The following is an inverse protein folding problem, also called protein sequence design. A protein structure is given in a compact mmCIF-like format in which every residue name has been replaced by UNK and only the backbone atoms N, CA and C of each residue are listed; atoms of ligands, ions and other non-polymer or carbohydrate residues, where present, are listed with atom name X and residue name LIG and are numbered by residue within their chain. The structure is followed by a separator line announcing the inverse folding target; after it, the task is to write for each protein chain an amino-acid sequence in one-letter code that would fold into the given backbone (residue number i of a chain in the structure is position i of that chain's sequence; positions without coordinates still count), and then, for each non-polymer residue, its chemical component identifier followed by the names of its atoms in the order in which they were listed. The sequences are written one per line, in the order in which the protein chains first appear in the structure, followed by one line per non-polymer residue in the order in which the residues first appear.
data_IF_888553715057
#
_entry.id   IF_888553715057
#
_cell.length_a   1.000
_cell.length_b   1.000
_cell.length_c   1.000
_cell.angle_alpha   90.00
_cell.angle_beta   90.00
_cell.angle_gamma   90.00
#
_symmetry.space_group_name_H-M   'P 1'
#
loop_
_entity.id
_entity.type
_entity.pdbx_description
1 polymer ?
#
# COMPACT_ATOMS: atom_id res chain seq x y z
N UNK A 1 0.61 -2.55 2.74
CA UNK A 1 0.83 -1.28 2.64
C UNK A 1 -0.67 -0.61 3.01
N UNK A 2 -1.12 0.53 3.78
CA UNK A 2 -2.59 1.37 4.18
C UNK A 2 -2.90 2.02 2.26
N UNK A 3 -3.97 2.32 2.02
CA UNK A 3 -4.44 2.82 0.97
C UNK A 3 -3.69 4.38 0.61
N UNK A 4 -3.60 4.92 1.59
CA UNK A 4 -2.75 6.67 1.62
C UNK A 4 -1.35 5.91 1.44
N UNK A 5 -0.61 4.74 1.60
CA UNK A 5 0.82 5.04 1.50
C UNK A 5 1.05 4.66 0.51
N UNK A 6 0.05 3.69 -0.14
CA UNK A 6 0.52 3.18 -1.81
C UNK A 6 0.90 4.44 -2.46
N UNK A 7 -0.70 4.98 -2.32
CA UNK A 7 -0.70 6.37 -3.39
C UNK A 7 0.11 7.47 -3.35
N UNK A 8 1.29 7.67 -1.87
CA UNK A 8 2.04 8.27 -1.42
C UNK A 8 3.56 8.46 -2.14
N UNK A 9 3.65 6.94 -2.61
CA UNK A 9 4.44 6.56 -2.96
C UNK A 9 4.74 7.35 -4.85
N UNK A 10 6.77 7.68 -4.51
CA UNK A 10 7.57 8.11 -5.31
C UNK A 10 8.01 7.13 -5.83
N UNK A 11 9.41 7.24 -7.10
CA UNK A 11 9.78 6.35 -7.59
C UNK A 11 11.40 6.44 -6.73
N UNK A 12 11.00 7.55 -5.55
CA UNK A 12 12.90 7.43 -5.16
C UNK A 12 12.48 6.68 -4.03
N UNK A 13 11.22 6.34 -3.27
CA UNK A 13 10.79 5.62 -2.83
C UNK A 13 11.37 3.79 -2.29
N UNK A 14 11.03 3.38 -4.13
CA UNK A 14 11.32 2.34 -4.76
C UNK A 14 13.00 2.21 -4.71
N UNK A 15 13.45 1.15 -4.33
CA UNK A 15 14.89 0.69 -4.20
C UNK A 15 14.90 -0.35 -5.76
N UNK A 16 15.00 -0.47 -7.10
CA UNK A 16 14.76 -2.01 -7.63
C UNK A 16 15.77 -2.71 -7.74
N UNK A 17 17.09 -2.11 -7.76
CA UNK A 17 18.58 -2.63 -7.00
C UNK A 17 18.41 -3.43 -5.86
N UNK A 18 18.64 -2.88 -5.00
CA UNK A 18 17.89 -4.02 -3.17
C UNK A 18 16.73 -4.50 -3.25
N UNK A 19 15.98 -4.22 -4.07
CA UNK A 19 14.38 -4.55 -4.17
C UNK A 19 13.06 -4.07 -2.69
N UNK A 20 13.42 -3.14 -2.49
CA UNK A 20 12.72 -2.66 -1.29
C UNK A 20 11.85 -1.43 -1.69
N UNK A 21 10.88 -1.11 -0.67
CA UNK A 21 10.20 0.00 -0.74
C UNK A 21 10.22 0.52 0.71
N UNK A 22 10.39 1.88 0.51
CA UNK A 22 10.42 2.96 1.96
C UNK A 22 9.11 3.10 2.03
N UNK A 23 8.31 2.92 3.30
CA UNK A 23 7.38 3.50 3.30
C UNK A 23 7.28 4.49 4.49
N UNK A 24 7.19 5.82 3.87
CA UNK A 24 7.84 7.54 4.86
C UNK A 24 6.29 8.28 4.96
N UNK A 25 5.22 7.61 3.80
CA UNK A 25 4.72 8.95 3.55
C UNK A 25 2.81 8.15 3.26
N UNK A 26 2.08 9.28 3.80
CA UNK A 26 0.43 8.87 3.23
C UNK A 26 0.02 9.93 2.60
N UNK A 27 -0.96 9.74 1.75
CA UNK A 27 -1.26 10.92 0.76
C UNK A 27 -2.81 10.62 1.44
N UNK A 28 -3.38 11.93 1.41
CA UNK A 28 -5.13 12.15 1.68
C UNK A 28 -5.68 13.75 0.69
N UNK A 29 -6.79 13.42 0.68
CA UNK A 29 -7.26 14.99 0.17
C UNK A 29 -7.98 15.52 1.39
N UNK A 30 -7.72 17.05 0.87
CA UNK A 30 -8.60 17.99 1.56
C UNK A 30 -9.81 18.22 0.25
N UNK A 31 -10.71 18.98 0.89
CA UNK A 31 -11.73 19.58 0.34
C UNK A 31 -11.19 20.34 -1.35
N UNK A 32 -11.95 20.62 -2.06
CA UNK A 32 -11.68 20.96 -3.28
C UNK A 32 -11.24 22.36 -3.23
N UNK A 33 -9.35 22.00 -3.37
CA UNK A 33 -9.00 23.59 -3.52
C UNK A 33 -8.54 23.77 -4.86
N UNK A 34 -8.61 24.94 -5.16
CA UNK A 34 -8.10 24.99 -7.00
C UNK A 34 -6.90 24.59 -7.25
N UNK A 35 -6.05 24.60 -6.41
CA UNK A 35 -4.01 24.22 -7.03
C UNK A 35 -4.55 23.12 -6.56
N UNK A 36 -5.11 22.07 -5.77
CA UNK A 36 -4.52 20.81 -5.88
C UNK A 36 -4.79 20.41 -4.43
N UNK A 37 -5.69 18.71 -4.49
CA UNK A 37 -6.36 18.74 -3.06
C UNK A 37 -5.56 17.79 -2.74
N UNK A 38 -4.57 17.00 -2.99
CA UNK A 38 -3.63 16.09 -2.32
C UNK A 38 -2.52 16.85 -1.40
N UNK A 39 -2.51 15.76 0.03
CA UNK A 39 -1.50 16.26 0.89
C UNK A 39 -0.67 15.40 0.93
N UNK A 40 0.38 15.44 1.53
CA UNK A 40 1.66 14.14 1.69
C UNK A 40 1.51 14.20 3.58
N UNK A 41 1.62 13.40 4.32
CA UNK A 41 1.70 14.02 5.44
C UNK A 41 2.95 12.58 6.15
N UNK A 42 3.38 13.35 6.67
CA UNK A 42 4.96 12.43 7.13
C UNK A 42 4.34 11.59 8.78
N UNK A 43 4.53 10.36 7.99
CA UNK A 43 3.81 9.34 8.95
C UNK A 43 4.53 10.21 10.64
N UNK A 44 3.15 10.21 10.89
CA UNK A 44 2.86 10.79 12.38
C UNK A 44 4.10 10.66 13.67
N UNK A 45 5.01 9.55 13.50
CA UNK A 45 5.29 8.57 13.98
C UNK A 45 6.68 8.44 13.42
N UNK A 46 8.10 8.23 13.93
CA UNK A 46 9.34 7.67 13.79
C UNK A 46 8.80 5.58 13.63
N UNK A 47 8.01 5.43 14.31
CA UNK A 47 7.24 3.91 14.09
C UNK A 47 6.69 3.35 12.85
N UNK A 48 6.29 4.55 11.99
CA UNK A 48 5.65 4.29 10.62
C UNK A 48 6.41 4.25 9.73
N UNK A 49 7.41 4.40 9.61
CA UNK A 49 8.96 4.64 8.24
C UNK A 49 8.86 2.94 8.29
N UNK A 50 8.87 1.94 7.72
CA UNK A 50 9.31 0.85 7.35
C UNK A 50 9.88 0.71 6.42
N UNK A 51 10.60 -0.24 5.69
CA UNK A 51 11.06 -0.73 4.33
C UNK A 51 10.45 -2.28 4.72
N UNK A 52 9.56 -2.20 2.98
CA UNK A 52 9.21 -3.86 2.84
C UNK A 52 10.07 -4.45 1.63
N UNK A 53 9.88 -5.60 1.52
CA UNK A 53 10.56 -6.35 0.07
C UNK A 53 9.31 -6.90 -0.98
N UNK A 54 10.28 -6.35 -1.97
CA UNK A 54 9.70 -6.62 -3.63
C UNK A 54 9.67 -8.13 -3.31
N UNK A 55 8.81 -8.79 -3.76
CA UNK A 55 8.47 -9.73 -4.39
C UNK A 55 8.94 -10.47 -6.10
N UNK A 56 9.09 -11.08 -6.82
CA UNK A 56 9.92 -11.15 -7.83
C UNK A 56 8.37 -10.64 -8.91
N UNK A 57 7.03 -11.44 -8.46
CA UNK A 57 6.21 -10.63 -9.29
C UNK A 57 5.84 -9.03 -9.50
N UNK A 58 5.97 -8.63 -8.42
CA UNK A 58 5.66 -6.99 -7.98
C UNK A 58 6.92 -6.58 -8.81
N UNK A 59 8.32 -6.87 -8.88
CA UNK A 59 9.42 -6.27 -9.16
C UNK A 59 9.35 -6.27 -10.65
N UNK A 60 9.09 -7.08 -11.57
CA UNK A 60 8.72 -7.63 -12.78
C UNK A 60 7.69 -6.34 -13.27
N UNK A 61 6.87 -6.31 -12.33
CA UNK A 61 5.75 -5.41 -12.58
C UNK A 61 5.93 -4.02 -12.86
N UNK A 62 6.93 -3.66 -11.48
CA UNK A 62 7.46 -2.37 -11.53
C UNK A 62 8.02 -1.92 -12.56
N UNK A 63 9.26 -2.83 -13.04
CA UNK A 63 10.06 -1.88 -14.24
C UNK A 63 9.61 -2.38 -15.46
N UNK A 64 8.05 -3.03 -16.05
CA UNK A 64 7.59 -2.86 -17.35
C UNK A 64 6.53 -1.32 -16.81
N UNK A 65 6.50 -1.00 -15.69
CA UNK A 65 5.32 0.04 -15.40
C UNK A 65 6.25 1.49 -15.34
N UNK A 66 6.93 1.21 -14.87
CA UNK A 66 8.29 2.36 -14.99
C UNK A 66 8.75 2.82 -16.39
N UNK A 67 9.12 1.74 -17.16
CA UNK A 67 9.61 1.96 -18.99
C UNK A 67 7.68 2.53 -19.35
N UNK A 68 7.08 1.65 -18.87
CA UNK A 68 5.55 2.63 -19.75
C UNK A 68 5.43 4.18 -19.32
N UNK A 69 5.81 4.80 -18.29
CA UNK A 69 5.19 5.55 -17.62
C UNK A 69 6.59 6.77 -18.44
N UNK A 70 7.96 6.05 -18.49
CA UNK A 70 8.50 6.87 -19.60
C UNK A 70 8.11 7.28 -20.72
N UNK A 71 7.50 5.93 -21.59
CA UNK A 71 7.10 6.38 -22.65
C UNK A 71 6.29 7.12 -22.87
N UNK A 72 5.11 6.93 -21.59
CA UNK A 72 4.08 8.25 -21.58
C UNK A 72 4.64 9.55 -21.94
N UNK A 73 5.73 9.66 -21.16
CA UNK A 73 6.42 11.10 -20.45
C UNK A 73 7.24 11.50 -22.29
N UNK A 74 7.48 10.64 -22.88
CA UNK A 74 7.95 11.04 -24.28
C UNK A 74 7.10 11.27 -25.79
N UNK A 75 6.06 10.78 -24.86
CA UNK A 75 4.84 10.93 -26.14
C UNK A 75 4.27 12.05 -25.67
N UNK A 76 4.09 12.91 -24.62
CA UNK A 76 3.22 13.61 -23.86
C UNK A 76 4.15 14.87 -24.10
N UNK A 77 5.48 14.56 -24.19
CA UNK A 77 6.58 15.71 -23.96
C UNK A 77 6.42 16.86 -22.76
N UNK A 78 5.83 18.17 -23.91
CA UNK A 78 5.76 19.32 -22.95
C UNK A 78 4.39 19.29 -22.37
N UNK A 79 3.74 18.49 -22.62
CA UNK A 79 2.09 18.02 -22.59
C UNK A 79 2.23 17.46 -21.27
N UNK A 80 3.36 17.02 -20.68
CA UNK A 80 3.17 15.57 -19.87
C UNK A 80 3.35 16.44 -18.15
N UNK A 81 2.40 16.07 -17.79
CA UNK A 81 2.01 16.88 -15.98
C UNK A 81 3.37 16.55 -14.84
N UNK A 82 3.69 17.71 -14.35
CA UNK A 82 4.66 17.08 -13.46
C UNK A 82 4.43 17.61 -12.05
N UNK A 83 4.88 17.35 -11.40
CA UNK A 83 4.73 18.31 -9.98
C UNK A 83 5.95 17.79 -8.95
N UNK A 84 5.86 19.07 -8.16
CA UNK A 84 6.77 19.51 -6.77
C UNK A 84 5.99 19.42 -5.76
N UNK A 85 6.33 19.25 -4.42
CA UNK A 85 6.13 19.21 -3.24
C UNK A 85 6.38 20.68 -2.56
N UNK A 86 5.23 21.33 -1.88
CA UNK A 86 5.33 22.68 -1.34
C UNK A 86 5.14 22.42 0.35
N UNK A 87 5.83 22.90 0.86
CA UNK A 87 6.19 22.56 2.24
C UNK A 87 4.21 23.54 2.87
N UNK A 88 4.01 22.84 3.47
CA UNK A 88 2.90 23.47 4.67
C UNK A 88 3.21 23.53 5.93
N UNK A 89 3.28 24.97 6.30
CA UNK A 89 3.60 25.33 7.87
C UNK A 89 2.59 25.63 8.36
N UNK A 90 2.57 25.42 9.71
CA UNK A 90 1.40 25.85 10.89
C UNK A 90 1.86 27.57 11.30
N UNK A 91 1.21 28.02 12.28
CA UNK A 91 1.16 28.94 12.40
C UNK A 91 2.65 29.42 13.28
N UNK A 92 3.17 28.62 13.19
CA UNK A 92 4.61 28.77 14.20
C UNK A 92 5.76 28.28 13.63
N UNK A 93 5.42 27.94 12.39
CA UNK A 93 7.09 28.09 11.18
C UNK A 93 7.24 26.47 10.97
N UNK A 94 6.48 25.97 11.96
CA UNK A 94 6.71 24.05 11.69
C UNK A 94 6.34 23.32 10.60
N UNK A 95 6.91 22.74 9.74
CA UNK A 95 6.45 21.99 8.77
C UNK A 95 5.28 20.89 9.41
N UNK A 96 4.14 20.87 8.85
CA UNK A 96 3.00 19.73 9.23
C UNK A 96 3.08 18.94 8.15
N UNK A 97 2.84 19.37 6.74
CA UNK A 97 2.71 18.60 5.63
C UNK A 97 3.25 19.18 4.32
N UNK A 98 3.25 18.52 3.20
CA UNK A 98 3.59 18.92 2.12
C UNK A 98 2.24 18.44 0.90
N UNK A 99 1.70 19.64 0.10
CA UNK A 99 1.44 19.95 -0.95
C UNK A 99 1.14 19.10 -2.43
N UNK A 100 0.72 18.40 -2.61
CA UNK A 100 1.35 18.18 -4.06
C UNK A 100 0.85 18.77 -5.07
N UNK A 101 1.79 19.89 -5.58
CA UNK A 101 1.34 20.81 -6.95
C UNK A 101 1.90 20.30 -8.42
N UNK A 102 1.23 20.79 -9.19
CA UNK A 102 0.91 20.72 -10.41
C UNK A 102 2.56 22.03 -10.73
N UNK A 103 3.62 21.45 -11.03
CA UNK A 103 4.86 22.53 -11.62
C UNK A 103 5.41 21.90 -12.64
N UNK A 104 5.92 22.69 -13.82
CA UNK A 104 7.09 22.55 -14.89
C UNK A 104 8.32 22.98 -14.00
N UNK A 105 8.78 23.16 -12.99
CA UNK A 105 10.07 23.91 -12.65
C UNK A 105 10.69 22.33 -12.58
N UNK A 106 11.80 22.11 -12.14
CA UNK A 106 12.77 20.94 -12.12
C UNK A 106 13.18 20.89 -10.59
N UNK A 107 12.87 22.10 -10.12
CA UNK A 107 13.25 22.42 -8.42
C UNK A 107 12.10 21.62 -7.80
N UNK A 108 12.68 20.89 -6.63
CA UNK A 108 11.98 19.85 -5.52
C UNK A 108 10.99 18.85 -6.69
N UNK A 109 11.47 18.70 -7.58
CA UNK A 109 10.28 17.74 -8.58
C UNK A 109 9.86 16.72 -7.60
N UNK A 110 8.80 16.17 -7.80
CA UNK A 110 8.34 14.26 -7.59
C UNK A 110 7.89 13.47 -8.82
N UNK A 111 8.65 12.46 -8.75
CA UNK A 111 8.49 11.60 -9.58
C UNK A 111 7.21 10.58 -8.96
N UNK A 112 5.91 11.23 -8.74
CA UNK A 112 4.78 10.11 -8.52
C UNK A 112 4.91 8.84 -9.10
N UNK A 113 4.74 7.63 -8.39
CA UNK A 113 4.13 6.06 -8.77
C UNK A 113 3.07 6.36 -10.05
N UNK A 114 1.63 6.68 -9.14
CA UNK A 114 0.54 6.63 -9.69
C UNK A 114 0.07 7.35 -10.61
N UNK A 115 0.13 7.46 -11.91
CA UNK A 115 -0.32 8.94 -12.65
C UNK A 115 -0.99 8.18 -13.64
N UNK A 116 -1.99 8.95 -14.38
CA UNK A 116 -2.65 8.81 -15.67
C UNK A 116 -1.60 8.86 -16.95
N UNK A 117 -1.80 8.84 -17.72
CA UNK A 117 -0.76 8.46 -19.30
C UNK A 117 -0.46 10.09 -19.86
N UNK A 118 -1.27 11.41 -19.45
CA UNK A 118 -0.79 12.54 -19.18
C UNK A 118 0.07 12.66 -18.17
N UNK A 119 0.91 12.09 -17.12
CA UNK A 119 1.33 12.55 -16.34
C UNK A 119 0.19 13.16 -14.76
N UNK A 120 -1.28 12.99 -14.98
CA UNK A 120 -1.97 13.91 -13.75
C UNK A 120 -1.83 12.99 -12.54
N UNK A 121 -1.19 13.36 -11.60
CA UNK A 121 -1.51 12.28 -10.21
C UNK A 121 -3.31 12.06 -10.09
N UNK A 122 -3.87 11.12 -9.54
CA UNK A 122 -4.49 10.73 -9.44
C UNK A 122 -5.17 10.52 -7.79
N UNK A 123 -3.80 10.05 -6.78
CA UNK A 123 -4.14 9.75 -5.65
C UNK A 123 -5.12 8.63 -5.28
N UNK A 124 -5.72 8.81 -4.85
CA UNK A 124 -6.42 7.30 -4.00
C UNK A 124 -7.72 7.01 -4.85
N UNK A 125 -8.20 8.16 -5.32
CA UNK A 125 -9.38 8.25 -6.85
C UNK A 125 -9.61 7.01 -7.73
N UNK A 126 -8.08 6.75 -8.14
CA UNK A 126 -7.90 5.96 -9.07
C UNK A 126 -8.40 4.57 -8.83
N UNK A 127 -8.93 4.05 -7.71
CA UNK A 127 -9.77 2.82 -7.55
C UNK A 127 -10.77 2.88 -7.30
N UNK A 128 -11.24 3.44 -7.47
CA UNK A 128 -13.17 4.00 -7.26
C UNK A 128 -13.24 3.27 -8.33
N UNK A 129 -12.81 3.40 -9.87
CA UNK A 129 -13.61 2.77 -10.77
C UNK A 129 -13.52 1.53 -10.73
N UNK A 130 -12.14 0.97 -10.33
CA UNK A 130 -12.24 -1.06 -10.69
C UNK A 130 -12.57 -1.61 -9.47
N UNK A 131 -12.68 -1.11 -8.60
CA UNK A 131 -13.65 -1.71 -7.53
C UNK A 131 -15.30 -1.48 -7.63
N UNK A 132 -15.65 -0.76 -8.49
CA UNK A 132 -16.98 -0.31 -9.08
C UNK A 132 -17.18 -1.43 -9.76
N UNK A 133 -16.24 -1.87 -10.72
CA UNK A 133 -16.42 -3.47 -11.46
C UNK A 133 -16.51 -4.03 -10.60
N UNK A 134 -15.52 -4.62 -9.50
CA UNK A 134 -14.92 -5.75 -8.97
C UNK A 134 -17.35 -6.10 -8.21
N UNK A 135 -17.69 -4.90 -7.76
CA UNK A 135 -18.71 -5.16 -7.09
C UNK A 135 -19.68 -5.29 -7.65
N UNK A 136 -20.04 -4.37 -8.86
CA UNK A 136 -21.16 -4.70 -9.24
C UNK A 136 -21.51 -5.00 -10.76
N UNK A 137 -20.16 -5.77 -10.82
CA UNK A 137 -20.38 -6.41 -12.51
C UNK A 137 -19.06 -8.25 -12.25
N UNK A 138 -18.75 -7.98 -11.36
CA UNK A 138 -18.17 -9.64 -10.60
C UNK A 138 -19.05 -9.99 -9.17
N UNK A 139 -20.13 -9.63 -8.75
CA UNK A 139 -20.85 -9.72 -7.38
C UNK A 139 -19.91 -9.41 -6.24
N UNK A 140 -18.26 -8.79 -6.20
CA UNK A 140 -17.38 -9.42 -5.33
C UNK A 140 -17.31 -8.03 -4.19
N UNK A 141 -17.82 -8.24 -3.16
CA UNK A 141 -18.24 -7.18 -1.96
C UNK A 141 -16.79 -7.33 -0.96
N UNK A 142 -15.82 -6.63 -1.56
CA UNK A 142 -14.27 -5.99 -1.41
C UNK A 142 -14.21 -4.53 -1.25
N UNK A 143 -13.37 -4.11 -0.67
CA UNK A 143 -12.83 -2.72 -0.70
C UNK A 143 -11.22 -2.71 -0.92
N UNK A 144 -10.75 -1.80 -1.37
CA UNK A 144 -8.90 -1.75 -1.86
C UNK A 144 -8.11 -2.26 -0.08
N UNK A 145 -8.92 -1.79 1.13
CA UNK A 145 -8.41 -2.25 2.12
C UNK A 145 -8.63 -3.64 2.75
N UNK A 146 -9.33 -4.36 2.12
CA UNK A 146 -9.32 -6.06 2.37
C UNK A 146 -8.72 -6.21 1.80
N UNK A 147 -7.82 -6.30 0.53
CA UNK A 147 -6.36 -6.92 -0.15
C UNK A 147 -5.23 -6.90 1.22
N UNK A 148 -5.10 -5.41 2.04
CA UNK A 148 -4.36 -5.98 3.06
C UNK A 148 -4.51 -7.06 4.41
N UNK A 149 -6.03 -7.30 4.27
CA UNK A 149 -6.36 -8.29 5.53
C UNK A 149 -6.27 -9.49 5.08
N UNK A 150 -6.16 -9.66 4.02
CA UNK A 150 -6.33 -10.99 2.90
C UNK A 150 -5.07 -10.89 3.00
N UNK A 151 -3.56 -10.34 2.68
CA UNK A 151 -2.80 -11.00 2.84
C UNK A 151 -2.46 -11.18 4.20
N UNK A 152 -2.82 -10.73 5.55
CA UNK A 152 -2.22 -10.87 6.99
C UNK A 152 -3.32 -12.49 6.83
N UNK A 153 -4.04 -12.78 6.22
CA UNK A 153 -4.87 -14.36 6.19
C UNK A 153 -4.00 -15.03 6.06
N UNK A 154 -3.20 -15.06 4.77
CA UNK A 154 -3.12 -15.84 3.81
C UNK A 154 -1.67 -15.94 4.65
N UNK A 155 -0.45 -15.10 5.17
CA UNK A 155 0.36 -15.14 5.48
C UNK A 155 0.70 -15.92 6.83
N UNK A 156 -0.47 -16.01 7.63
CA UNK A 156 -0.60 -16.78 8.77
C UNK A 156 -1.21 -17.78 8.80
N UNK A 157 -1.76 -18.60 7.79
CA UNK A 157 -1.55 -19.86 7.23
C UNK A 157 -0.92 -20.37 6.87
N UNK A 158 -0.24 -19.75 5.83
CA UNK A 158 0.99 -19.78 5.49
C UNK A 158 2.38 -20.60 6.66
N UNK A 159 1.61 -20.36 8.33
CA UNK A 159 3.11 -19.99 9.01
C UNK A 159 3.62 -19.13 9.47
N UNK A 160 3.45 -18.16 8.64
CA UNK A 160 4.33 -17.04 8.84
C UNK A 160 3.85 -16.52 10.43
N UNK A 161 4.98 -15.63 11.60
CA UNK A 161 4.81 -15.43 12.44
C UNK A 161 4.15 -14.00 12.69
N UNK A 162 3.17 -14.28 13.88
CA UNK A 162 2.23 -12.81 13.60
C UNK A 162 3.30 -11.89 13.92
N UNK A 163 4.47 -11.82 15.04
CA UNK A 163 5.08 -10.45 14.95
C UNK A 163 5.87 -10.46 13.32
N UNK A 164 6.29 -10.94 12.52
CA UNK A 164 6.52 -10.75 11.39
C UNK A 164 5.88 -10.09 10.39
N UNK A 165 4.65 -10.61 10.80
CA UNK A 165 3.51 -10.02 9.92
C UNK A 165 3.00 -8.75 10.13
N UNK A 166 3.30 -8.49 11.66
CA UNK A 166 2.86 -7.05 12.26
C UNK A 166 3.32 -6.36 11.54
N UNK A 167 4.80 -6.37 11.80
CA UNK A 167 5.99 -5.55 11.38
C UNK A 167 6.12 -5.03 9.89
N UNK A 168 5.56 -6.04 8.65
CA UNK A 168 5.56 -5.65 7.62
C UNK A 168 4.47 -4.73 7.10
N UNK A 169 3.62 -5.11 8.22
CA UNK A 169 2.10 -4.07 8.16
C UNK A 169 2.55 -2.87 8.61
N UNK A 170 3.18 -2.64 9.48
CA UNK A 170 3.81 -1.32 10.22
C UNK A 170 2.83 -1.01 11.32
N UNK A 171 2.05 -2.82 11.87
CA UNK A 171 1.25 -2.43 13.34
C UNK A 171 1.97 -2.31 14.69
N UNK A 172 2.07 -0.88 15.15
CA UNK A 172 2.39 -0.50 16.75
C UNK A 172 2.08 -1.55 17.48
N UNK A 173 1.04 -2.45 17.64
CA UNK A 173 0.44 -3.40 18.30
C UNK A 173 0.47 -4.43 17.84
N UNK A 174 0.88 -6.12 18.57
CA UNK A 174 0.54 -7.27 17.73
C UNK A 174 -1.47 -7.18 18.13
N UNK A 175 -1.56 -7.11 19.04
CA UNK A 175 -3.41 -7.65 18.86
C UNK A 175 -4.08 -6.95 17.72
N UNK A 176 -3.49 -6.00 17.20
CA UNK A 176 -4.62 -5.53 15.62
C UNK A 176 -4.09 -6.55 14.92
N UNK A 177 -3.16 -7.69 14.60
CA UNK A 177 -2.57 -8.53 13.60
C UNK A 177 -3.50 -10.23 14.29
N UNK A 178 -3.54 -10.07 15.32
CA UNK A 178 -4.00 -11.30 16.27
C UNK A 178 -5.61 -11.34 15.64
N UNK A 179 -6.17 -9.66 15.96
CA UNK A 179 -7.65 -9.73 15.37
C UNK A 179 -8.36 -10.49 13.55
N UNK A 180 -7.24 -10.53 13.07
CA UNK A 180 -7.32 -11.18 12.11
C UNK A 180 -7.05 -12.90 11.75
N UNK A 181 -6.40 -13.07 12.74
CA UNK A 181 -5.57 -14.55 13.17
C UNK A 181 -6.98 -15.12 13.87
N UNK A 182 -7.74 -14.56 14.54
CA UNK A 182 -8.96 -15.44 15.50
C UNK A 182 -10.16 -15.34 14.64
N UNK A 183 -10.54 -14.04 13.58
CA UNK A 183 -11.42 -14.29 12.66
C UNK A 183 -11.34 -15.07 11.71
N UNK A 184 -10.28 -15.56 11.57
CA UNK A 184 -9.77 -16.73 10.39
C UNK A 184 -9.73 -18.22 10.63
N UNK A 185 -9.76 -18.19 11.89
CA UNK A 185 -9.69 -19.24 12.81
C UNK A 185 -11.20 -19.79 13.28
N UNK A 186 -12.19 -19.00 13.07
CA UNK A 186 -13.62 -19.44 13.26
C UNK A 186 -14.58 -20.56 12.61
N UNK A 187 -13.89 -20.43 11.03
CA UNK A 187 -14.12 -21.10 10.26
C UNK A 187 -13.17 -22.86 10.22
N UNK A 188 -12.17 -22.36 11.08
CA UNK A 188 -11.03 -23.92 11.44
C UNK A 188 -11.66 -24.63 12.03
N UNK A 189 -12.26 -24.38 13.27
CA UNK A 189 -12.76 -24.99 14.57
C UNK A 189 -12.81 -27.01 14.27
N UNK A 190 -14.02 -26.54 13.26
CA UNK A 190 -14.15 -28.37 12.91
C UNK A 190 -12.94 -28.84 12.54
N UNK A 191 -11.55 -28.39 11.62
CA UNK A 191 -10.62 -28.74 11.68
C UNK A 191 -9.59 -28.94 12.35
N UNK A 192 -9.91 -27.96 13.52
CA UNK A 192 -8.63 -28.30 14.72
C UNK A 192 -9.08 -29.89 15.47
N UNK A 193 -10.63 -29.86 15.45
CA UNK A 193 -11.37 -31.49 16.33
C UNK A 193 -10.93 -32.53 14.92
N UNK A 194 -11.08 -32.27 13.95
CA UNK A 194 -10.59 -33.44 12.98
C UNK A 194 -9.08 -33.91 12.94
N UNK A 195 -8.24 -33.09 12.95
CA UNK A 195 -6.52 -32.91 13.64
C UNK A 195 -6.62 -33.63 14.77
N UNK A 196 -7.32 -33.28 15.85
CA UNK A 196 -7.38 -33.85 17.22
C UNK A 196 -7.77 -35.37 17.33
N UNK A 197 -8.61 -35.59 16.40
CA UNK A 197 -8.93 -36.88 16.42
C UNK A 197 -7.69 -38.24 15.27
N UNK A 198 -7.63 -37.20 14.60
CA UNK A 198 -6.26 -37.90 13.45
C UNK A 198 -5.25 -38.28 14.54
N UNK A 199 -4.76 -37.11 15.57
CA UNK A 199 -3.78 -37.32 16.11
C UNK A 199 -3.64 -38.11 17.37
N UNK A 200 -4.91 -38.91 17.75
CA UNK A 200 -5.29 -39.64 18.99
C UNK A 200 -5.42 -41.08 18.31
N UNK A 201 -5.77 -41.01 16.47
CA UNK A 201 -5.82 -42.43 16.05
C UNK A 201 -4.57 -43.14 15.74
N UNK A 202 -3.25 -42.43 15.69
CA UNK A 202 -1.75 -42.69 15.76
C UNK A 202 -1.06 -43.04 16.96
N UNK A 203 -1.62 -42.81 18.41
CA UNK A 203 -1.18 -43.28 19.57
C UNK A 203 -1.63 -44.83 19.70
N UNK A 204 -2.99 -45.33 18.78
CA UNK A 204 -3.59 -46.64 18.94
C UNK A 204 -3.03 -47.92 18.57
N UNK A 205 -1.43 -47.48 17.82
CA UNK A 205 -1.05 -48.63 16.49
C UNK A 205 0.16 -48.85 17.37
N UNK A 206 0.43 -48.68 18.97
CA UNK A 206 1.64 -49.85 19.42
C UNK A 206 2.00 -50.08 20.41
N UNK A 207 0.90 -51.20 20.54
CA UNK A 207 0.82 -52.29 21.89
C UNK A 207 1.24 -53.56 20.81
#
# INVERSE_FOLDING_TARGET
MRTGEVFALTWDDIDLENRTIKINNTVYAKDKEENGRWYLDTTKTIDSHREIYICDTLYSFLLKYKELQNNYKKEFGKNYKHYTLEEVKNKYGKLVEYKIIKSNSKRNRVEMVFTKKDGTYSGTDIIRYPFRIIHYELGIQCRFYDLRSGFVTISLRNGCEIKDVAEVLGHKRIETTERYYVLSKSEDKKQVIKLFEISRNFNNFNI
#
